data_IF_762401404385
#
_entry.id   IF_762401404385
#
_cell.length_a   1.000
_cell.length_b   1.000
_cell.length_c   1.000
_cell.angle_alpha   90.00
_cell.angle_beta   90.00
_cell.angle_gamma   90.00
#
_symmetry.space_group_name_H-M   'P 1'
#
loop_
_entity.id
_entity.type
_entity.pdbx_description
1 polymer ?
#
# COMPACT_ATOMS: atom_id res chain seq x y z
N UNK A 1 -21.83 6.15 -33.89
CA UNK A 1 -23.11 6.90 -33.61
C UNK A 1 -24.40 5.76 -33.56
N UNK A 2 -25.56 5.49 -32.68
CA UNK A 2 -25.85 7.20 -31.37
C UNK A 2 -25.34 6.51 -29.95
N UNK A 3 -24.72 7.66 -29.99
CA UNK A 3 -24.87 8.71 -28.65
C UNK A 3 -25.47 8.83 -27.62
N UNK A 4 -25.17 8.91 -26.28
CA UNK A 4 -25.22 9.81 -25.18
C UNK A 4 -25.58 8.21 -23.96
N UNK A 5 -24.38 8.70 -22.85
CA UNK A 5 -24.54 8.09 -21.63
C UNK A 5 -24.74 9.17 -20.83
N UNK A 6 -25.79 9.61 -20.69
CA UNK A 6 -26.59 10.71 -19.57
C UNK A 6 -25.82 10.74 -18.25
N UNK A 7 -25.73 12.02 -17.83
CA UNK A 7 -25.07 12.00 -16.27
C UNK A 7 -26.16 11.62 -14.73
N UNK A 8 -26.35 10.63 -15.14
CA UNK A 8 -27.76 10.18 -13.41
C UNK A 8 -27.13 8.36 -13.30
N UNK A 9 -25.66 8.36 -13.45
CA UNK A 9 -25.22 7.21 -12.23
C UNK A 9 -24.16 7.75 -11.37
N UNK A 10 -23.76 9.20 -11.51
CA UNK A 10 -23.09 10.02 -10.29
C UNK A 10 -23.48 9.73 -9.13
N UNK A 11 -24.84 9.20 -8.33
CA UNK A 11 -25.46 9.96 -6.91
C UNK A 11 -25.32 8.36 -5.90
N UNK A 12 -25.23 7.33 -7.00
CA UNK A 12 -25.08 5.90 -6.25
C UNK A 12 -23.40 5.74 -5.29
N UNK A 13 -22.78 6.63 -5.47
CA UNK A 13 -21.01 6.44 -4.83
C UNK A 13 -21.03 6.78 -4.03
N UNK A 14 -22.13 7.78 -2.95
CA UNK A 14 -21.91 8.25 -1.43
C UNK A 14 -21.51 7.65 -0.27
N UNK A 15 -21.36 6.10 -0.24
CA UNK A 15 -21.42 5.42 1.36
C UNK A 15 -20.35 4.34 1.48
N UNK A 16 -18.89 4.37 1.34
CA UNK A 16 -18.19 3.76 1.64
C UNK A 16 -17.02 4.56 1.88
N UNK A 17 -16.32 4.72 3.12
CA UNK A 17 -14.61 4.90 3.24
C UNK A 17 -13.74 3.98 3.46
N UNK A 18 -12.82 3.95 2.34
CA UNK A 18 -12.08 3.18 2.08
C UNK A 18 -10.33 3.69 1.43
N UNK A 19 -9.39 3.10 1.34
CA UNK A 19 -8.30 3.90 0.77
C UNK A 19 -8.60 4.16 -0.47
N UNK A 20 -9.30 4.91 -1.09
CA UNK A 20 -9.14 5.63 -2.75
C UNK A 20 -8.58 6.86 -2.74
N UNK A 21 -8.46 7.42 -1.86
CA UNK A 21 -7.60 9.10 -2.01
C UNK A 21 -6.02 9.55 -2.36
N UNK A 22 -5.26 8.06 -2.74
CA UNK A 22 -4.35 8.80 -3.31
C UNK A 22 -3.98 8.71 -4.68
N UNK A 23 -4.80 8.62 -5.91
CA UNK A 23 -4.62 9.13 -6.90
C UNK A 23 -5.34 10.08 -7.14
N UNK A 24 -6.76 10.14 -6.84
CA UNK A 24 -7.85 10.97 -7.41
C UNK A 24 -7.53 12.75 -6.54
N UNK A 25 -6.63 12.60 -5.79
CA UNK A 25 -5.87 13.96 -5.14
C UNK A 25 -4.77 14.95 -5.36
N UNK A 26 -4.30 14.01 -6.92
CA UNK A 26 -3.14 14.17 -7.42
C UNK A 26 -3.32 14.51 -8.65
N UNK A 27 -4.46 14.23 -9.74
CA UNK A 27 -4.68 14.70 -10.93
C UNK A 27 -5.88 14.39 -11.40
N UNK A 28 -6.89 14.39 -10.63
CA UNK A 28 -8.40 14.19 -10.91
C UNK A 28 -8.81 13.17 -11.63
N UNK A 29 -10.16 13.21 -11.47
CA UNK A 29 -10.75 11.59 -12.16
C UNK A 29 -10.62 11.12 -13.73
N UNK A 30 -10.81 12.38 -14.44
CA UNK A 30 -9.96 12.00 -15.90
C UNK A 30 -8.59 11.91 -16.35
N UNK A 31 -7.69 12.09 -15.57
CA UNK A 31 -6.69 11.73 -16.05
C UNK A 31 -6.46 9.64 -15.45
N UNK A 32 -6.94 9.50 -14.24
CA UNK A 32 -6.88 8.44 -13.95
C UNK A 32 -7.85 7.24 -14.86
N UNK A 33 -8.89 7.77 -15.32
CA UNK A 33 -9.76 6.91 -16.57
C UNK A 33 -8.81 6.76 -17.85
N UNK A 34 -7.98 7.97 -18.44
CA UNK A 34 -7.03 7.59 -19.18
C UNK A 34 -6.10 6.99 -19.58
N UNK A 35 -5.34 7.04 -18.09
CA UNK A 35 -4.49 5.44 -17.45
C UNK A 35 -4.75 4.69 -17.45
N UNK A 36 -5.84 3.92 -17.02
CA UNK A 36 -6.68 2.27 -17.23
C UNK A 36 -7.38 2.44 -18.20
N UNK A 37 -7.27 3.18 -19.57
CA UNK A 37 -7.91 2.85 -21.00
C UNK A 37 -6.51 2.52 -21.33
N UNK A 38 -5.20 2.90 -21.40
CA UNK A 38 -4.23 2.97 -21.98
C UNK A 38 -3.87 1.54 -21.39
N UNK A 39 -3.42 1.34 -20.22
CA UNK A 39 -3.21 0.03 -19.29
C UNK A 39 -4.05 -1.37 -19.93
N UNK A 40 -5.16 -1.18 -20.36
CA UNK A 40 -6.00 -1.91 -20.85
C UNK A 40 -5.57 -2.26 -22.33
N UNK A 41 -5.15 -1.25 -23.17
CA UNK A 41 -5.15 -1.30 -24.33
C UNK A 41 -3.11 -2.05 -24.42
N UNK A 42 -2.71 -1.65 -23.75
CA UNK A 42 -0.94 -2.28 -23.72
C UNK A 42 -1.21 -3.85 -23.11
N UNK A 43 -1.83 -4.14 -22.44
CA UNK A 43 -2.62 -5.10 -22.11
C UNK A 43 -3.04 -6.59 -22.96
N UNK A 44 -4.21 -5.93 -23.78
CA UNK A 44 -5.05 -6.25 -24.81
C UNK A 44 -3.59 -6.63 -25.58
N UNK A 45 -2.50 -5.92 -26.12
CA UNK A 45 -2.19 -6.04 -27.33
C UNK A 45 -1.06 -7.09 -27.29
N UNK A 46 -0.16 -6.77 -25.61
CA UNK A 46 0.74 -7.66 -25.23
C UNK A 46 0.52 -9.18 -25.84
N UNK A 47 -0.54 -9.66 -25.17
CA UNK A 47 -1.10 -11.20 -25.29
C UNK A 47 -1.97 -11.45 -26.62
N UNK A 48 -2.11 -10.65 -27.72
CA UNK A 48 -2.57 -11.46 -29.26
C UNK A 48 -1.69 -11.37 -29.92
N UNK A 49 -1.45 -12.56 -30.40
CA UNK A 49 -2.62 -13.20 -30.95
C UNK A 49 -3.16 -14.77 -29.99
N UNK A 50 -2.81 -14.55 -28.96
CA UNK A 50 -2.83 -16.12 -28.05
C UNK A 50 -4.19 -16.03 -27.38
N UNK A 51 -4.52 -17.19 -26.79
CA UNK A 51 -6.25 -17.20 -26.43
C UNK A 51 -5.62 -16.57 -24.90
N UNK A 52 -6.59 -15.78 -24.85
CA UNK A 52 -6.63 -14.93 -23.37
C UNK A 52 -7.98 -14.09 -22.73
N UNK A 53 -7.93 -13.95 -21.64
CA UNK A 53 -8.86 -13.01 -21.02
C UNK A 53 -8.82 -12.22 -19.94
N UNK A 54 -8.55 -10.86 -20.82
CA UNK A 54 -8.33 -9.99 -19.95
C UNK A 54 -9.73 -9.48 -18.88
N UNK A 55 -9.44 -9.50 -17.50
CA UNK A 55 -10.75 -8.67 -16.74
C UNK A 55 -9.66 -7.52 -15.77
N UNK A 56 -10.48 -6.37 -15.59
CA UNK A 56 -10.67 -5.96 -14.62
C UNK A 56 -11.28 -5.88 -13.01
N UNK A 57 -10.32 -6.29 -12.50
CA UNK A 57 -11.22 -6.70 -10.79
C UNK A 57 -11.60 -5.13 -10.02
N UNK A 58 -11.08 -4.49 -10.40
CA UNK A 58 -11.39 -3.26 -9.65
C UNK A 58 -10.43 -1.85 -8.94
N UNK A 59 -10.29 -0.74 -9.37
CA UNK A 59 -9.37 -0.16 -8.73
C UNK A 59 -8.75 0.21 -10.36
N UNK A 60 -7.12 -0.46 -9.82
CA UNK A 60 -6.01 -0.31 -10.80
C UNK A 60 -5.53 -1.89 -11.04
N UNK A 61 -6.70 -2.82 -10.39
CA UNK A 61 -6.09 -3.89 -10.52
C UNK A 61 -6.62 -4.96 -11.41
N UNK A 62 -5.80 -5.64 -12.33
CA UNK A 62 -6.56 -6.33 -13.75
C UNK A 62 -5.85 -7.88 -13.30
N UNK A 63 -6.72 -8.91 -14.23
CA UNK A 63 -7.00 -10.63 -13.86
C UNK A 63 -6.64 -10.59 -15.30
N UNK A 64 -5.50 -11.68 -15.85
CA UNK A 64 -5.34 -11.90 -16.92
C UNK A 64 -5.13 -13.55 -16.90
N UNK A 65 -5.56 -14.43 -17.37
CA UNK A 65 -6.06 -15.66 -17.60
C UNK A 65 -5.65 -15.93 -19.32
N UNK A 66 -4.81 -16.93 -19.25
CA UNK A 66 -4.00 -17.48 -20.35
C UNK A 66 -4.70 -19.11 -20.83
N UNK A 67 -4.93 -19.39 -21.43
CA UNK A 67 -5.30 -20.68 -21.65
C UNK A 67 -4.79 -21.58 -22.24
N UNK A 68 -4.04 -22.54 -21.56
CA UNK A 68 -3.33 -23.12 -21.61
C UNK A 68 -1.90 -23.26 -21.57
N UNK A 69 -1.49 -22.15 -20.30
CA UNK A 69 0.35 -22.35 -20.07
C UNK A 69 0.45 -23.81 -20.03
N UNK A 70 1.36 -23.75 -21.41
CA UNK A 70 1.75 -25.80 -21.52
C UNK A 70 2.90 -25.95 -20.20
N UNK A 71 3.03 -25.12 -19.75
CA UNK A 71 4.18 -24.89 -18.46
C UNK A 71 4.57 -24.03 -17.86
N UNK A 72 5.01 -23.94 -16.21
CA UNK A 72 4.84 -22.73 -15.13
C UNK A 72 6.06 -22.04 -16.07
N UNK A 73 6.58 -22.17 -16.78
CA UNK A 73 7.88 -21.05 -17.09
C UNK A 73 7.22 -20.18 -18.56
N UNK A 74 5.81 -20.55 -19.05
CA UNK A 74 5.42 -19.75 -19.61
C UNK A 74 4.53 -18.83 -19.08
N UNK A 75 4.08 -19.41 -17.84
CA UNK A 75 3.36 -18.02 -17.13
C UNK A 75 4.52 -17.07 -15.95
N UNK A 76 6.00 -17.50 -16.38
CA UNK A 76 6.92 -16.37 -15.46
C UNK A 76 7.15 -15.79 -17.06
N UNK A 77 7.05 -16.05 -18.18
CA UNK A 77 7.60 -15.33 -19.35
C UNK A 77 6.34 -14.33 -19.60
N UNK A 78 5.10 -14.70 -19.28
CA UNK A 78 4.11 -13.82 -19.90
C UNK A 78 4.26 -13.00 -18.49
N UNK A 79 4.16 -13.14 -17.28
CA UNK A 79 4.10 -11.97 -16.39
C UNK A 79 6.09 -11.60 -16.31
N UNK A 80 7.08 -11.53 -16.97
CA UNK A 80 7.99 -10.70 -16.98
C UNK A 80 7.35 -9.82 -18.47
N UNK A 81 6.93 -10.14 -19.76
CA UNK A 81 6.11 -9.09 -21.03
C UNK A 81 5.46 -8.54 -19.80
N UNK A 82 4.63 -8.47 -19.50
CA UNK A 82 3.86 -7.67 -18.51
C UNK A 82 4.79 -6.51 -18.28
N UNK A 83 5.73 -6.52 -16.97
CA UNK A 83 6.86 -5.81 -16.45
C UNK A 83 7.39 -5.24 -17.48
N UNK A 84 7.51 -5.27 -18.76
CA UNK A 84 8.46 -5.36 -19.59
C UNK A 84 7.49 -3.90 -20.69
N UNK A 85 6.42 -4.52 -20.64
CA UNK A 85 5.53 -3.32 -21.43
C UNK A 85 4.67 -1.86 -20.51
N UNK A 86 5.44 -2.25 -18.87
CA UNK A 86 5.05 -1.17 -18.62
C UNK A 86 6.61 -0.59 -17.68
N UNK A 87 7.56 -0.74 -18.35
CA UNK A 87 8.77 -0.22 -18.30
C UNK A 87 9.26 0.90 -18.68
N UNK A 88 8.43 1.06 -20.38
CA UNK A 88 8.00 2.57 -20.65
C UNK A 88 7.45 3.25 -20.54
N UNK A 89 7.24 4.48 -19.85
CA UNK A 89 6.18 5.92 -19.77
C UNK A 89 5.26 5.49 -20.46
N UNK A 90 3.83 6.13 -19.84
CA UNK A 90 3.00 6.35 -20.67
C UNK A 90 2.95 8.21 -20.97
N UNK A 91 2.05 8.30 -21.83
CA UNK A 91 1.93 10.27 -22.14
C UNK A 91 0.33 10.05 -22.14
N UNK A 92 0.25 11.04 -21.01
CA UNK A 92 -1.42 11.38 -20.87
C UNK A 92 -1.49 12.90 -21.40
N UNK A 93 -1.66 13.22 -22.19
CA UNK A 93 -1.97 14.76 -22.84
C UNK A 93 -0.67 15.08 -23.08
N UNK A 94 0.00 15.98 -22.01
CA UNK A 94 1.22 16.35 -22.09
C UNK A 94 2.37 16.15 -21.20
N UNK A 95 1.78 15.19 -20.02
CA UNK A 95 2.80 14.59 -19.53
C UNK A 95 2.82 13.42 -19.48
N UNK A 96 4.22 13.03 -18.97
CA UNK A 96 4.79 12.02 -18.83
C UNK A 96 5.02 11.32 -17.56
N UNK A 97 4.36 9.75 -17.18
CA UNK A 97 4.12 9.58 -16.20
C UNK A 97 4.48 7.43 -16.12
N UNK A 98 5.76 7.18 -15.81
CA UNK A 98 6.09 5.91 -15.33
C UNK A 98 4.89 5.13 -14.44
N UNK A 99 4.80 4.24 -14.83
CA UNK A 99 3.73 3.39 -13.83
C UNK A 99 5.10 2.27 -13.20
N UNK A 100 4.65 2.20 -11.89
CA UNK A 100 5.13 0.42 -11.45
C UNK A 100 4.46 -0.17 -11.59
N UNK A 101 4.02 -1.47 -11.84
CA UNK A 101 3.33 -2.53 -11.99
C UNK A 101 4.05 -4.14 -10.67
N UNK A 102 3.07 -4.88 -10.21
CA UNK A 102 3.86 -5.95 -9.80
C UNK A 102 2.61 -6.79 -10.05
N UNK A 103 3.35 -8.22 -10.74
CA UNK A 103 2.12 -9.26 -11.23
C UNK A 103 2.76 -10.42 -9.87
N UNK A 104 1.04 -10.52 -9.52
CA UNK A 104 0.91 -12.21 -8.47
C UNK A 104 0.53 -13.17 -9.98
N UNK A 105 1.61 -14.41 -9.76
CA UNK A 105 1.13 -15.38 -10.79
C UNK A 105 0.95 -16.82 -9.98
N UNK A 106 -0.28 -17.29 -9.97
CA UNK A 106 -1.38 -18.53 -9.71
C UNK A 106 -1.08 -19.50 -11.12
N UNK A 107 -0.51 -20.40 -10.51
CA UNK A 107 -1.15 -21.96 -11.70
C UNK A 107 -2.55 -22.95 -11.42
N UNK A 108 -3.16 -23.20 -12.33
CA UNK A 108 -4.23 -23.76 -11.49
C UNK A 108 -3.73 -25.04 -11.95
N UNK A 109 -4.08 -25.86 -10.54
CA UNK A 109 -4.36 -27.55 -10.40
C UNK A 109 -5.83 -27.67 -10.80
N UNK A 110 -5.90 -29.27 -10.91
CA UNK A 110 -7.00 -29.81 -11.60
C UNK A 110 -7.79 -29.71 -10.49
N UNK A 111 -9.38 -29.46 -10.71
CA UNK A 111 -10.41 -29.05 -10.16
C UNK A 111 -10.50 -27.64 -9.06
N UNK A 112 -9.60 -26.68 -9.36
CA UNK A 112 -9.64 -25.28 -8.77
C UNK A 112 -10.49 -24.42 -9.54
N UNK A 113 -11.17 -23.94 -8.55
CA UNK A 113 -12.45 -23.45 -9.03
C UNK A 113 -11.33 -21.63 -9.35
N UNK A 114 -12.51 -21.24 -10.32
CA UNK A 114 -11.59 -20.22 -10.54
C UNK A 114 -12.05 -18.97 -9.44
N UNK A 115 -12.59 -18.99 -8.63
CA UNK A 115 -12.48 -18.41 -7.27
C UNK A 115 -11.12 -18.31 -6.76
N UNK A 116 -10.63 -19.78 -6.61
CA UNK A 116 -9.54 -20.34 -5.79
C UNK A 116 -8.30 -19.36 -6.87
N UNK A 117 -8.36 -19.65 -8.18
CA UNK A 117 -7.07 -19.04 -8.78
C UNK A 117 -6.81 -17.04 -8.40
N UNK A 118 -8.22 -16.45 -8.25
CA UNK A 118 -8.23 -15.50 -8.48
C UNK A 118 -7.45 -15.09 -7.01
N UNK A 119 -8.02 -15.83 -5.73
CA UNK A 119 -7.64 -15.62 -4.74
C UNK A 119 -6.11 -16.04 -4.76
N UNK A 120 -5.59 -17.16 -4.74
CA UNK A 120 -3.95 -17.35 -5.29
C UNK A 120 -3.22 -16.21 -5.99
N UNK A 121 -3.60 -15.94 -6.80
CA UNK A 121 -3.33 -14.80 -8.02
C UNK A 121 -2.99 -13.11 -6.91
N UNK A 122 -4.06 -13.36 -6.08
CA UNK A 122 -4.34 -12.18 -4.91
C UNK A 122 -3.52 -12.41 -4.37
N UNK A 123 -2.97 -13.27 -3.12
CA UNK A 123 -1.85 -13.30 -2.22
C UNK A 123 -0.85 -13.32 -2.30
N UNK A 124 -0.57 -13.94 -4.34
CA UNK A 124 1.32 -13.76 -4.42
C UNK A 124 1.37 -12.20 -5.06
N UNK A 125 0.39 -11.57 -5.75
CA UNK A 125 0.50 -9.81 -5.68
C UNK A 125 0.38 -8.87 -5.22
N UNK A 126 -0.01 -9.55 -3.85
CA UNK A 126 0.21 -8.90 -2.02
C UNK A 126 1.69 -9.19 -1.95
N UNK A 127 2.08 -10.27 -2.14
CA UNK A 127 3.58 -10.89 -1.88
C UNK A 127 4.38 -10.12 -2.43
N UNK A 128 4.26 -9.78 -3.28
CA UNK A 128 5.10 -9.29 -4.65
C UNK A 128 5.40 -7.52 -3.96
N UNK A 129 4.15 -6.72 -4.14
CA UNK A 129 3.76 -5.77 -3.40
C UNK A 129 4.95 -5.06 -1.84
N UNK A 130 4.61 -6.63 -1.12
CA UNK A 130 5.03 -6.57 0.24
C UNK A 130 6.80 -6.46 0.51
N UNK A 131 7.05 -7.19 -0.89
CA UNK A 131 8.53 -7.13 -0.75
C UNK A 131 9.02 -6.93 -1.45
N UNK A 132 8.53 -5.20 -2.38
CA UNK A 132 8.86 -4.68 -3.78
C UNK A 132 9.60 -5.64 -4.99
N UNK A 133 8.78 -6.78 -4.93
CA UNK A 133 9.27 -7.55 -5.82
C UNK A 133 8.14 -7.34 -7.44
N UNK A 134 8.97 -7.30 -8.46
CA UNK A 134 7.80 -7.02 -9.50
C UNK A 134 7.15 -7.97 -10.07
N UNK A 135 7.23 -9.81 -9.63
CA UNK A 135 6.79 -10.69 -9.73
C UNK A 135 6.97 -11.80 -8.74
N UNK A 136 5.65 -12.31 -8.07
CA UNK A 136 5.89 -13.29 -7.05
C UNK A 136 4.72 -14.33 -7.43
N UNK A 137 5.63 -15.79 -7.61
CA UNK A 137 4.61 -16.79 -8.12
C UNK A 137 3.90 -17.27 -6.34
N UNK A 138 2.21 -17.64 -6.72
CA UNK A 138 2.15 -18.14 -5.51
C UNK A 138 2.60 -19.59 -5.04
N UNK A 139 3.06 -19.83 -3.44
CA UNK A 139 3.65 -20.87 -3.22
C UNK A 139 2.59 -21.35 -1.94
N UNK A 140 2.46 -22.33 -1.61
CA UNK A 140 1.49 -22.65 -0.45
C UNK A 140 1.27 -22.54 1.17
N UNK A 141 3.08 -21.64 1.27
CA UNK A 141 3.45 -21.50 2.50
C UNK A 141 2.79 -19.59 2.52
N UNK A 142 2.65 -19.16 1.31
CA UNK A 142 1.90 -17.56 1.46
C UNK A 142 0.65 -17.44 1.82
N UNK A 143 0.30 -18.52 1.78
CA UNK A 143 -1.22 -18.88 2.60
C UNK A 143 -1.23 -18.08 4.19
N UNK A 144 -0.20 -18.89 4.62
CA UNK A 144 -0.69 -18.80 6.13
C UNK A 144 -0.01 -16.98 6.30
N UNK A 145 1.23 -16.78 5.63
CA UNK A 145 0.82 -15.06 5.43
C UNK A 145 -0.24 -14.41 5.06
N UNK A 146 -1.07 -14.44 4.07
CA UNK A 146 -2.01 -14.04 4.16
C UNK A 146 -3.18 -14.14 5.22
N UNK A 147 -2.99 -15.15 5.70
CA UNK A 147 -4.19 -15.43 6.74
C UNK A 147 -3.97 -14.84 8.02
N UNK A 148 -2.42 -14.30 8.34
CA UNK A 148 -1.72 -13.87 9.11
C UNK A 148 -2.20 -12.23 9.21
N UNK A 149 -1.88 -11.71 7.79
CA UNK A 149 -2.47 -10.33 7.98
C UNK A 149 -3.97 -9.86 7.75
N UNK A 150 -4.87 -11.11 7.57
CA UNK A 150 -6.58 -10.87 7.94
C UNK A 150 -6.55 -10.73 9.30
N UNK A 151 -5.75 -11.94 9.91
CA UNK A 151 -6.56 -11.91 11.93
C UNK A 151 -5.43 -10.81 12.12
N UNK A 152 -4.56 -9.57 11.87
CA UNK A 152 -3.76 -8.84 12.50
C UNK A 152 -4.50 -7.75 12.35
N UNK A 153 -5.18 -7.45 11.28
CA UNK A 153 -6.05 -5.89 10.53
C UNK A 153 -6.89 -5.63 11.67
N UNK A 154 -7.78 -6.41 11.82
CA UNK A 154 -8.53 -6.15 12.53
C UNK A 154 -8.23 -6.05 14.05
N UNK A 155 -7.11 -6.37 14.90
CA UNK A 155 -6.33 -6.37 15.52
C UNK A 155 -5.75 -5.07 15.81
N UNK A 156 -5.57 -4.49 14.45
CA UNK A 156 -4.73 -2.99 14.57
C UNK A 156 -5.82 -2.12 14.56
N UNK A 157 -7.06 -2.00 14.16
CA UNK A 157 -7.95 -1.38 14.41
C UNK A 157 -8.49 -1.40 15.46
N UNK A 158 -8.96 -2.38 16.47
CA UNK A 158 -8.73 -2.21 17.56
C UNK A 158 -7.66 -1.71 18.21
N UNK A 159 -6.67 -1.87 18.44
CA UNK A 159 -5.49 -1.35 18.93
C UNK A 159 -5.88 0.10 19.13
N UNK A 160 -5.95 0.39 18.42
CA UNK A 160 -6.07 2.06 17.62
C UNK A 160 -6.97 2.63 18.47
N UNK A 161 -8.03 1.80 18.73
CA UNK A 161 -9.41 2.44 19.65
C UNK A 161 -8.95 2.38 20.96
N UNK A 162 -8.33 1.29 21.22
CA UNK A 162 -8.09 0.73 22.79
C UNK A 162 -6.55 1.84 23.22
N UNK A 163 -6.06 2.57 22.36
CA UNK A 163 -4.73 3.39 22.57
C UNK A 163 -3.31 2.09 22.50
N UNK A 164 -3.34 1.26 21.96
CA UNK A 164 -2.44 0.20 22.52
C UNK A 164 -0.96 0.05 21.50
N UNK A 165 -1.15 1.73 20.98
CA UNK A 165 0.28 2.35 20.39
C UNK A 165 1.32 3.22 20.92
N UNK A 166 1.96 2.82 21.74
CA UNK A 166 2.69 3.67 22.28
C UNK A 166 4.51 3.92 21.92
N UNK A 167 5.07 5.21 22.58
CA UNK A 167 5.87 5.67 21.75
C UNK A 167 7.33 5.06 22.70
N UNK A 168 8.27 4.27 22.28
CA UNK A 168 9.45 3.70 22.72
C UNK A 168 10.71 5.25 22.41
N UNK A 169 11.82 5.52 23.52
CA UNK A 169 12.31 6.38 23.06
C UNK A 169 13.44 5.71 22.59
N UNK A 170 14.34 6.00 21.68
CA UNK A 170 16.05 5.37 21.53
C UNK A 170 16.82 7.13 21.29
N UNK A 171 17.46 6.93 22.30
CA UNK A 171 18.60 8.29 22.59
C UNK A 171 19.22 8.43 20.90
N UNK A 172 19.19 9.99 20.40
CA UNK A 172 20.76 10.31 19.67
C UNK A 172 21.67 11.10 20.43
N UNK A 173 22.86 10.78 20.22
CA UNK A 173 24.27 10.90 20.89
C UNK A 173 25.15 11.74 19.93
N UNK A 174 25.06 13.12 20.22
CA UNK A 174 26.71 13.68 19.67
C UNK A 174 27.73 13.13 20.04
N UNK A 175 28.28 12.50 18.76
CA UNK A 175 29.50 11.81 18.36
C UNK A 175 30.60 12.69 19.04
N UNK A 176 30.44 13.65 18.77
CA UNK A 176 31.95 15.02 19.39
C UNK A 176 31.96 14.81 20.71
N UNK A 177 30.82 15.21 21.24
CA UNK A 177 30.54 15.40 23.08
C UNK A 177 30.17 14.47 23.59
N UNK A 178 29.92 13.11 22.64
CA UNK A 178 29.24 12.23 23.43
C UNK A 178 27.58 12.35 24.35
N UNK A 179 26.99 13.62 24.52
CA UNK A 179 26.19 14.29 25.03
C UNK A 179 24.56 13.60 24.37
N UNK A 180 23.76 13.43 24.96
CA UNK A 180 22.06 13.27 24.38
C UNK A 180 21.94 14.22 23.90
N UNK A 181 21.43 14.15 22.68
CA UNK A 181 21.06 15.83 21.64
C UNK A 181 19.43 15.77 21.26
N UNK A 182 19.21 14.67 21.80
CA UNK A 182 17.55 14.22 20.86
C UNK A 182 17.39 13.02 21.94
N UNK A 183 16.24 12.85 20.84
CA UNK A 183 15.44 10.76 21.17
C UNK A 183 14.52 10.98 20.20
N UNK A 184 14.63 9.82 19.27
CA UNK A 184 13.75 9.22 18.45
C UNK A 184 12.99 8.30 19.25
N UNK A 185 11.43 9.00 18.64
CA UNK A 185 9.70 7.42 18.96
C UNK A 185 9.79 7.15 17.54
N UNK A 186 9.94 5.68 18.77
CA UNK A 186 9.56 4.14 17.49
C UNK A 186 8.26 3.65 18.15
N UNK A 187 7.50 3.64 17.42
CA UNK A 187 6.22 3.05 17.57
C UNK A 187 6.32 1.45 18.06
N UNK A 188 5.52 1.55 18.97
CA UNK A 188 5.76 -0.20 19.83
C UNK A 188 4.02 -0.38 19.89
N UNK A 189 3.30 -1.89 19.58
CA UNK A 189 2.31 -1.76 19.89
C UNK A 189 2.29 -3.25 21.03
N UNK A 190 1.64 -2.40 22.34
CA UNK A 190 1.30 -3.04 23.29
C UNK A 190 -0.11 -4.15 23.48
N UNK A 191 0.07 -4.96 22.92
CA UNK A 191 -1.08 -5.70 22.74
C UNK A 191 -1.38 -6.33 24.24
N UNK A 192 -2.37 -6.54 24.91
CA UNK A 192 -3.10 -6.91 26.02
C UNK A 192 -2.87 -8.51 26.48
N UNK A 193 -3.81 -9.20 25.32
CA UNK A 193 -3.30 -10.62 24.94
C UNK A 193 -2.04 -10.86 24.41
N UNK A 194 -1.11 -10.15 23.71
CA UNK A 194 -0.12 -11.30 22.97
C UNK A 194 1.49 -10.42 23.27
N UNK A 195 1.12 -9.12 24.39
CA UNK A 195 2.20 -8.66 24.85
C UNK A 195 2.85 -7.54 23.51
N UNK A 196 4.29 -7.45 23.57
CA UNK A 196 4.97 -6.38 22.34
C UNK A 196 4.80 -7.58 21.04
N UNK A 197 4.38 -6.78 20.31
CA UNK A 197 4.55 -6.99 19.02
C UNK A 197 4.95 -5.92 18.62
N UNK A 198 6.01 -6.93 17.00
CA UNK A 198 6.54 -6.44 16.38
C UNK A 198 6.54 -5.31 15.24
N UNK A 199 6.90 -4.26 14.95
CA UNK A 199 6.67 -3.38 14.20
C UNK A 199 6.92 -3.42 12.37
N UNK A 200 7.86 -5.22 12.19
CA UNK A 200 7.60 -5.58 11.31
C UNK A 200 6.52 -6.62 11.20
N UNK A 201 5.95 -6.93 12.15
CA UNK A 201 4.27 -7.24 11.94
C UNK A 201 3.17 -6.57 11.48
N UNK A 202 2.92 -5.53 11.78
CA UNK A 202 1.93 -4.73 11.60
C UNK A 202 2.39 -3.15 11.13
N UNK A 203 3.74 -2.82 10.47
CA UNK A 203 3.65 -1.66 10.02
C UNK A 203 3.29 -1.82 8.06
N UNK A 204 3.77 -3.03 7.54
CA UNK A 204 3.54 -3.45 6.51
C UNK A 204 1.81 -3.42 6.54
N UNK A 205 1.03 -3.96 7.62
CA UNK A 205 -0.58 -4.25 6.84
C UNK A 205 -0.60 -2.77 7.30
N UNK A 206 -0.61 -2.04 8.36
CA UNK A 206 -0.96 -0.62 8.32
C UNK A 206 -0.60 0.63 7.23
N UNK A 207 0.35 0.20 6.49
CA UNK A 207 0.70 0.97 5.21
C UNK A 207 -0.48 0.33 4.27
N UNK A 208 -0.39 -0.84 4.20
CA UNK A 208 -0.90 -1.94 3.00
C UNK A 208 -2.75 -0.68 3.08
N UNK A 209 -3.02 -0.79 4.39
CA UNK A 209 -4.25 -0.72 4.54
C UNK A 209 -4.65 0.50 5.30
N UNK A 210 -3.87 1.88 4.96
CA UNK A 210 -4.00 3.06 5.05
C UNK A 210 -3.78 3.62 6.78
N UNK A 211 -3.69 2.52 7.78
CA UNK A 211 -3.71 2.76 9.01
C UNK A 211 -2.36 3.58 9.76
N UNK A 212 -1.23 3.36 9.08
CA UNK A 212 -0.23 3.69 9.23
C UNK A 212 -0.12 5.33 9.77
N UNK A 213 -1.04 6.12 8.98
CA UNK A 213 -0.87 7.85 9.79
C UNK A 213 -1.97 8.03 10.47
N UNK A 214 -2.98 7.33 11.47
CA UNK A 214 -3.50 6.95 12.39
C UNK A 214 -2.95 6.68 13.58
N UNK A 215 -1.81 5.55 13.22
CA UNK A 215 -0.54 5.13 14.29
C UNK A 215 0.14 6.09 14.58
N UNK A 216 0.63 7.33 13.24
CA UNK A 216 1.66 7.95 13.35
C UNK A 216 1.29 9.03 14.19
N UNK A 217 0.00 9.39 13.61
CA UNK A 217 -0.94 10.79 14.43
C UNK A 217 -0.54 10.55 16.14
N UNK A 218 -1.30 9.55 16.35
CA UNK A 218 -0.87 9.10 18.19
C UNK A 218 0.07 8.92 18.55
N UNK A 219 1.24 8.51 17.64
CA UNK A 219 2.64 8.62 18.59
C UNK A 219 3.34 9.78 19.06
N UNK A 220 3.01 10.68 17.43
CA UNK A 220 3.25 11.84 17.15
C UNK A 220 2.69 12.78 18.83
N UNK A 221 1.12 12.61 19.12
CA UNK A 221 0.81 13.58 19.57
C UNK A 221 1.13 12.62 21.48
N UNK A 222 1.56 11.44 21.16
CA UNK A 222 2.17 11.47 22.78
C UNK A 222 3.82 11.81 22.88
N UNK A 223 4.16 11.96 22.00
CA UNK A 223 5.75 12.55 22.05
C UNK A 223 5.96 14.00 22.13
N UNK A 224 5.10 14.61 21.65
CA UNK A 224 5.16 16.11 21.86
C UNK A 224 4.62 15.91 23.71
N UNK A 225 3.27 15.73 23.45
CA UNK A 225 3.16 15.40 25.25
C UNK A 225 3.99 15.17 26.13
N UNK A 226 5.47 14.42 25.71
CA UNK A 226 6.02 13.85 26.74
C UNK A 226 7.57 14.87 26.53
N UNK A 227 7.32 15.42 25.83
CA UNK A 227 8.51 16.64 25.75
C UNK A 227 8.50 17.57 26.42
N UNK A 228 6.68 17.90 26.69
CA UNK A 228 6.64 19.24 27.36
C UNK A 228 6.93 18.44 28.43
N UNK A 229 5.98 17.64 29.23
CA UNK A 229 6.77 17.32 30.46
C UNK A 229 8.41 17.22 31.21
N UNK A 230 8.66 16.64 29.97
CA UNK A 230 10.43 16.51 30.40
C UNK A 230 11.42 17.20 30.36
N UNK A 231 10.39 19.00 29.70
CA UNK A 231 11.49 20.25 29.03
C UNK A 231 12.89 19.53 28.36
N UNK A 232 12.29 18.75 27.52
CA UNK A 232 13.71 18.51 26.75
C UNK A 232 13.50 18.97 25.25
N UNK A 233 14.61 19.76 24.98
CA UNK A 233 14.41 21.23 24.09
C UNK A 233 14.51 20.47 22.72
N UNK A 234 14.75 19.18 22.73
CA UNK A 234 14.70 18.61 21.38
C UNK A 234 14.15 17.01 21.23
N UNK A 235 13.21 16.85 20.72
CA UNK A 235 12.82 15.41 20.32
C UNK A 235 12.78 15.53 18.90
N UNK A 236 13.28 14.66 18.04
CA UNK A 236 13.42 14.25 16.54
C UNK A 236 12.05 13.18 16.41
N UNK A 237 11.16 13.19 16.43
CA UNK A 237 10.41 12.34 15.61
C UNK A 237 10.90 11.65 14.20
N UNK A 238 11.74 11.26 14.24
CA UNK A 238 11.86 10.22 13.36
C UNK A 238 10.78 9.20 13.18
N UNK A 239 9.80 9.32 12.83
CA UNK A 239 8.77 7.96 12.41
C UNK A 239 9.54 7.48 10.92
N UNK A 240 10.39 6.37 11.00
CA UNK A 240 10.35 5.21 10.26
C UNK A 240 9.00 4.90 9.49
N UNK A 241 8.64 5.97 8.66
CA UNK A 241 7.49 5.94 7.87
C UNK A 241 7.45 6.94 6.99
N UNK A 242 7.94 6.34 6.06
CA UNK A 242 8.27 6.89 4.41
C UNK A 242 7.41 8.02 3.55
N UNK A 243 6.49 9.20 4.51
CA UNK A 243 5.80 9.80 3.86
C UNK A 243 5.25 11.56 4.57
N UNK A 244 6.49 11.68 5.66
CA UNK A 244 5.88 12.81 6.94
C UNK A 244 6.39 14.22 6.23
N UNK A 245 7.18 14.42 4.93
CA UNK A 245 7.89 15.21 4.84
C UNK A 245 6.68 16.83 4.44
N UNK A 246 5.77 16.84 4.08
CA UNK A 246 4.81 17.97 3.89
C UNK A 246 4.03 18.48 4.91
N UNK A 247 3.78 17.83 6.63
CA UNK A 247 3.10 18.50 7.53
C UNK A 247 3.62 18.79 8.81
N UNK A 248 5.33 18.78 8.73
CA UNK A 248 6.06 19.12 10.00
C UNK A 248 6.41 20.75 9.84
N UNK A 249 6.52 21.12 8.40
CA UNK A 249 6.29 22.05 8.14
C UNK A 249 4.79 23.48 8.43
N UNK A 250 4.02 22.77 8.64
CA UNK A 250 2.64 23.44 8.92
C UNK A 250 2.59 23.19 10.20
N UNK A 251 3.07 22.24 11.19
CA UNK A 251 3.00 22.48 13.00
C UNK A 251 3.93 23.13 13.28
N UNK A 252 5.48 23.00 12.70
CA UNK A 252 6.15 24.23 13.44
C UNK A 252 6.00 25.73 13.64
N UNK A 253 5.10 26.22 12.24
CA UNK A 253 4.89 27.17 12.08
C UNK A 253 3.75 28.12 12.82
N UNK A 254 3.24 27.19 14.03
CA UNK A 254 2.18 28.15 14.75
C UNK A 254 3.41 28.05 16.07
N UNK A 255 3.00 29.44 16.49
CA UNK A 255 3.81 30.00 17.53
C UNK A 255 3.30 30.09 18.93
N UNK A 256 3.93 28.57 19.74
CA UNK A 256 3.25 28.92 20.94
C UNK A 256 3.23 29.92 21.80
N UNK A 257 2.04 30.71 21.88
CA UNK A 257 2.11 31.74 22.38
C UNK A 257 2.24 31.03 24.18
N UNK A 258 3.24 31.24 24.77
CA UNK A 258 3.22 31.23 26.51
C UNK A 258 2.96 31.98 27.21
N UNK A 259 1.69 32.24 27.78
CA UNK A 259 1.52 33.37 28.87
C UNK A 259 0.77 32.28 29.94
#
# INVERSE_FOLDING_TARGET
MPTSWRERDCEVWKSRPGPRHYWCLLWGHFHGDQILQIVTARLTSLFEPEPHVLARIGGDEFAIYLQRPQSPEQSLLAANRVVQQFASPICVENETTLLHVSVGVATLSEGDAMSDWLQKGSIALSHAKSHLTKICHYQRDMDAVSRHKTTLLPQIKAALENHEFVPYYQPLVALDTQEVIGAEALARWISPERGVISPLEFIPIAEEYGLINEIGFGILEQACAASMRANLRRIFTFTSISRFSNWFNRVASTPLNVS
#
